data_IF_878841341551
#
_entry.id   IF_878841341551
#
_cell.length_a   1.000
_cell.length_b   1.000
_cell.length_c   1.000
_cell.angle_alpha   90.00
_cell.angle_beta   90.00
_cell.angle_gamma   90.00
#
_symmetry.space_group_name_H-M   'P 1'
#
loop_
_entity.id
_entity.type
_entity.pdbx_description
1 polymer ?
#
# COMPACT_ATOMS: atom_id res chain seq x y z
N UNK A 1 -60.34 -9.51 -30.83
CA UNK A 1 -59.54 -9.24 -32.03
C UNK A 1 -58.11 -9.93 -32.70
N UNK A 2 -58.43 -10.81 -33.09
CA UNK A 2 -58.19 -10.93 -34.81
C UNK A 2 -56.26 -10.73 -34.46
N UNK A 3 -55.71 -11.23 -34.74
CA UNK A 3 -55.20 -12.53 -36.33
C UNK A 3 -53.75 -12.37 -36.04
N UNK A 4 -52.88 -13.65 -36.52
CA UNK A 4 -52.91 -14.86 -37.00
C UNK A 4 -52.45 -15.19 -38.09
N UNK A 5 -51.92 -16.76 -37.96
CA UNK A 5 -51.63 -17.30 -39.22
C UNK A 5 -50.15 -17.71 -38.95
N UNK A 6 -49.29 -19.08 -39.15
CA UNK A 6 -49.76 -20.21 -40.57
C UNK A 6 -48.79 -21.25 -40.28
N UNK A 7 -49.37 -22.08 -40.72
CA UNK A 7 -49.38 -24.02 -40.81
C UNK A 7 -47.91 -23.99 -41.70
N UNK A 8 -46.94 -25.28 -41.93
CA UNK A 8 -46.95 -26.38 -42.80
C UNK A 8 -45.90 -27.12 -42.75
N UNK A 9 -46.13 -28.20 -42.54
CA UNK A 9 -45.00 -29.70 -42.59
C UNK A 9 -44.33 -30.04 -43.24
N UNK A 10 -43.20 -30.90 -42.73
CA UNK A 10 -42.50 -32.05 -43.80
C UNK A 10 -42.62 -33.42 -43.21
N UNK A 11 -43.32 -34.66 -43.75
CA UNK A 11 -43.06 -36.11 -43.33
C UNK A 11 -42.03 -36.42 -43.69
N UNK A 12 -41.15 -37.64 -42.79
CA UNK A 12 -40.84 -38.60 -43.68
C UNK A 12 -39.66 -39.67 -42.92
N UNK A 13 -40.12 -40.76 -43.01
CA UNK A 13 -39.49 -42.07 -43.11
C UNK A 13 -38.09 -42.44 -42.20
N UNK A 14 -38.33 -43.63 -41.25
CA UNK A 14 -37.98 -44.64 -41.11
C UNK A 14 -36.86 -45.45 -42.53
N UNK A 15 -35.49 -45.66 -42.05
CA UNK A 15 -35.53 -47.58 -42.01
C UNK A 15 -35.09 -48.16 -41.13
N UNK A 16 -35.11 -49.20 -39.54
CA UNK A 16 -34.63 -50.23 -39.61
C UNK A 16 -33.15 -50.73 -39.96
N UNK A 17 -32.40 -50.84 -39.44
CA UNK A 17 -31.45 -52.37 -39.27
C UNK A 17 -30.36 -52.45 -38.22
N UNK A 18 -31.26 -53.70 -37.71
CA UNK A 18 -30.62 -54.78 -37.65
C UNK A 18 -29.18 -54.95 -36.97
N UNK A 19 -29.44 -55.56 -35.50
CA UNK A 19 -28.65 -55.94 -34.65
C UNK A 19 -29.08 -57.81 -34.59
N UNK A 20 -28.41 -58.71 -35.46
CA UNK A 20 -28.43 -59.96 -36.06
C UNK A 20 -27.68 -60.48 -34.97
N UNK A 21 -28.86 -61.36 -33.98
CA UNK A 21 -28.41 -62.92 -33.51
C UNK A 21 -27.26 -63.40 -33.03
N UNK A 22 -27.23 -63.70 -31.74
CA UNK A 22 -26.45 -64.42 -30.71
C UNK A 22 -26.45 -65.86 -31.06
N UNK A 23 -25.43 -66.01 -30.60
CA UNK A 23 -24.77 -68.04 -30.23
C UNK A 23 -23.51 -67.99 -30.32
N UNK A 24 -23.04 -68.17 -29.01
CA UNK A 24 -23.00 -68.98 -28.25
C UNK A 24 -22.30 -69.38 -26.38
N UNK A 25 -23.02 -69.80 -25.86
CA UNK A 25 -22.61 -71.32 -24.76
C UNK A 25 -21.46 -70.11 -24.09
N UNK A 26 -21.66 -70.51 -22.45
CA UNK A 26 -22.43 -70.80 -21.26
C UNK A 26 -22.00 -70.03 -20.01
N UNK A 27 -23.29 -70.65 -18.88
CA UNK A 27 -22.79 -70.70 -17.75
C UNK A 27 -22.80 -69.17 -16.99
N UNK A 28 -23.87 -69.04 -16.46
CA UNK A 28 -24.36 -68.13 -15.12
C UNK A 28 -23.34 -67.38 -14.59
N UNK A 29 -23.86 -66.10 -14.15
CA UNK A 29 -24.00 -65.60 -12.78
C UNK A 29 -24.60 -64.10 -12.67
N UNK A 30 -26.09 -64.14 -12.52
CA UNK A 30 -26.36 -62.59 -11.96
C UNK A 30 -25.79 -62.00 -11.20
N UNK A 31 -24.68 -61.24 -11.69
CA UNK A 31 -24.61 -60.09 -10.60
C UNK A 31 -23.31 -58.58 -11.24
N UNK A 32 -24.68 -57.88 -11.01
CA UNK A 32 -24.32 -56.17 -10.92
C UNK A 32 -22.92 -55.92 -10.88
N UNK A 33 -22.78 -55.67 -12.19
CA UNK A 33 -21.28 -54.50 -12.36
C UNK A 33 -22.01 -53.01 -12.89
N UNK A 34 -22.53 -52.83 -11.57
CA UNK A 34 -22.74 -50.90 -12.00
C UNK A 34 -20.51 -50.95 -11.59
N UNK A 35 -20.28 -50.73 -12.77
CA UNK A 35 -18.79 -50.16 -12.25
C UNK A 35 -18.86 -48.67 -12.02
N UNK A 36 -19.04 -48.54 -10.53
CA UNK A 36 -18.49 -47.27 -9.85
C UNK A 36 -17.35 -46.67 -10.33
N UNK A 37 -16.99 -45.59 -11.13
CA UNK A 37 -16.43 -44.85 -11.74
C UNK A 37 -15.44 -44.35 -10.17
N UNK A 38 -14.25 -44.89 -9.52
CA UNK A 38 -14.08 -44.71 -8.57
C UNK A 38 -13.08 -43.19 -8.68
N UNK A 39 -13.60 -41.98 -8.19
CA UNK A 39 -12.67 -40.97 -8.39
C UNK A 39 -10.95 -40.98 -7.71
N UNK A 40 -10.40 -40.82 -9.25
CA UNK A 40 -8.91 -40.36 -8.88
C UNK A 40 -8.35 -39.82 -7.57
N UNK A 41 -7.91 -40.51 -6.73
CA UNK A 41 -7.14 -40.24 -5.36
C UNK A 41 -5.89 -38.87 -5.92
N UNK A 42 -6.14 -37.74 -5.40
CA UNK A 42 -5.19 -36.63 -5.78
C UNK A 42 -5.00 -35.82 -4.82
N UNK A 43 -3.36 -35.94 -4.23
CA UNK A 43 -2.95 -34.91 -3.13
C UNK A 43 -3.43 -33.47 -3.36
N UNK A 44 -2.83 -32.35 -2.74
CA UNK A 44 -3.62 -31.08 -2.65
C UNK A 44 -2.31 -30.73 -3.90
N UNK A 45 -2.88 -29.56 -4.96
CA UNK A 45 -2.14 -29.15 -6.15
C UNK A 45 -2.55 -27.25 -5.78
N UNK A 46 -1.82 -26.73 -5.96
CA UNK A 46 -1.79 -25.19 -6.42
C UNK A 46 -3.19 -25.05 -7.52
N UNK A 47 -4.06 -24.52 -7.98
CA UNK A 47 -4.83 -23.76 -8.77
C UNK A 47 -4.10 -23.10 -9.77
N UNK A 48 -3.78 -22.01 -8.91
CA UNK A 48 -3.00 -20.84 -9.53
C UNK A 48 -1.93 -19.74 -8.38
N UNK A 49 -0.93 -20.97 -8.89
CA UNK A 49 0.66 -20.47 -8.07
C UNK A 49 1.07 -19.38 -8.64
N UNK A 50 0.98 -18.72 -9.94
CA UNK A 50 1.28 -17.27 -10.91
C UNK A 50 0.87 -16.28 -9.18
N UNK A 51 -0.37 -16.58 -8.83
CA UNK A 51 -0.83 -15.22 -7.90
C UNK A 51 -0.42 -15.44 -6.49
N UNK A 52 0.52 -16.24 -6.33
CA UNK A 52 1.47 -16.72 -4.97
C UNK A 52 2.28 -16.20 -5.04
N UNK A 53 3.69 -15.87 -5.99
CA UNK A 53 4.79 -15.39 -6.33
C UNK A 53 5.13 -14.35 -5.61
N UNK A 54 4.39 -13.39 -5.48
CA UNK A 54 4.47 -12.42 -4.59
C UNK A 54 3.78 -12.76 -3.23
N UNK A 55 5.24 -12.61 -2.03
CA UNK A 55 4.94 -13.14 -1.08
C UNK A 55 5.31 -11.98 -0.08
N UNK A 56 5.69 -10.81 -0.08
CA UNK A 56 5.16 -9.46 0.09
C UNK A 56 4.29 -8.85 -0.18
N UNK A 57 3.48 -8.81 0.63
CA UNK A 57 2.77 -7.67 0.34
C UNK A 57 2.60 -6.52 1.74
N UNK A 58 3.68 -5.43 1.02
CA UNK A 58 3.41 -3.97 1.41
C UNK A 58 2.29 -3.50 1.11
N UNK A 59 1.27 -2.60 1.82
CA UNK A 59 0.48 -2.13 1.56
C UNK A 59 -0.04 -0.56 3.32
N UNK A 60 -0.80 0.26 2.67
CA UNK A 60 -1.10 1.10 3.42
C UNK A 60 -2.10 0.73 4.53
N UNK A 61 -1.94 1.16 5.57
CA UNK A 61 -2.85 0.96 6.73
C UNK A 61 -4.45 1.59 6.25
N UNK A 62 -4.85 1.05 6.93
CA UNK A 62 -6.66 1.04 6.78
C UNK A 62 -6.96 0.75 4.94
N UNK A 63 -6.34 -0.06 4.12
CA UNK A 63 -6.60 -0.96 2.84
C UNK A 63 -7.01 -2.10 3.26
N UNK A 64 -7.42 -2.70 2.00
CA UNK A 64 -7.96 -4.19 2.05
C UNK A 64 -6.67 -5.20 1.80
N UNK A 65 -6.72 -6.25 2.21
CA UNK A 65 -5.44 -7.29 1.98
C UNK A 65 -6.33 -8.68 1.96
N UNK A 66 -6.04 -9.22 0.83
CA UNK A 66 -6.21 -10.43 0.32
C UNK A 66 -5.15 -11.39 0.15
N UNK A 67 -5.18 -12.58 0.52
CA UNK A 67 -4.26 -13.74 0.41
C UNK A 67 -5.26 -14.41 -0.20
N UNK A 68 -4.80 -15.34 -1.21
CA UNK A 68 -5.19 -16.59 -2.05
C UNK A 68 -4.21 -17.55 -2.30
N UNK A 69 -4.54 -18.98 -1.52
CA UNK A 69 -4.39 -20.26 -1.47
C UNK A 69 -5.36 -21.06 -2.02
N UNK A 70 -5.68 -20.67 -3.32
CA UNK A 70 -6.85 -21.73 -4.29
C UNK A 70 -6.08 -23.18 -4.58
N UNK A 71 -6.06 -24.64 -3.79
CA UNK A 71 -5.97 -25.61 -4.16
C UNK A 71 -7.13 -26.69 -4.47
N UNK A 72 -6.57 -27.44 -5.40
CA UNK A 72 -7.33 -28.43 -5.56
C UNK A 72 -6.71 -30.12 -5.02
N UNK A 73 -7.95 -30.98 -5.37
CA UNK A 73 -7.80 -32.41 -4.56
C UNK A 73 -8.68 -33.26 -4.88
N UNK A 74 -8.60 -34.66 -4.07
CA UNK A 74 -9.70 -35.43 -4.08
C UNK A 74 -9.25 -36.64 -2.88
N UNK A 75 -9.51 -36.57 -1.77
CA UNK A 75 -10.75 -35.39 -1.47
C UNK A 75 -10.38 -33.73 -1.32
N UNK A 76 -11.97 -33.17 -1.30
CA UNK A 76 -11.25 -31.93 -1.35
C UNK A 76 -10.90 -31.63 -0.24
N UNK A 77 -9.19 -30.94 -0.27
CA UNK A 77 -8.57 -30.20 0.78
C UNK A 77 -9.20 -29.26 1.89
N UNK A 78 -8.88 -29.90 2.82
CA UNK A 78 -9.00 -28.53 4.20
C UNK A 78 -8.19 -27.53 4.15
N UNK A 79 -8.51 -26.13 4.55
CA UNK A 79 -7.19 -25.01 4.66
C UNK A 79 -7.82 -24.76 5.67
N UNK A 80 -6.39 -23.72 6.14
CA UNK A 80 -6.61 -23.30 7.41
C UNK A 80 -5.21 -22.18 6.77
N UNK A 81 -5.22 -21.40 7.69
CA UNK A 81 -4.56 -20.08 8.08
C UNK A 81 -3.81 -20.04 9.27
N UNK A 82 -2.53 -19.68 9.62
CA UNK A 82 -1.71 -19.30 10.40
C UNK A 82 -1.04 -17.74 10.42
N UNK A 83 -1.23 -17.10 11.56
CA UNK A 83 -0.55 -15.77 11.84
C UNK A 83 0.98 -16.26 12.78
N UNK A 84 2.03 -15.86 12.03
CA UNK A 84 3.03 -16.06 13.04
C UNK A 84 3.76 -17.44 13.46
N UNK A 85 2.94 -18.54 12.49
CA UNK A 85 3.00 -20.15 12.73
C UNK A 85 2.07 -20.28 14.45
N UNK A 86 1.24 -19.37 14.51
CA UNK A 86 0.09 -19.75 15.45
C UNK A 86 -1.20 -19.81 14.46
N UNK A 87 -2.67 -20.50 14.88
CA UNK A 87 -3.51 -20.42 14.43
C UNK A 87 -4.64 -18.86 14.55
N UNK A 88 -4.35 -18.73 13.12
CA UNK A 88 -5.24 -17.69 12.56
C UNK A 88 -6.60 -17.47 13.38
N UNK A 89 -6.99 -17.02 14.31
CA UNK A 89 -8.56 -16.78 14.46
C UNK A 89 -9.39 -15.39 14.57
N UNK A 90 -10.29 -15.36 14.40
CA UNK A 90 -11.18 -14.21 13.99
C UNK A 90 -11.08 -12.88 15.07
N UNK A 91 -10.68 -13.73 16.50
CA UNK A 91 -10.78 -12.55 17.62
C UNK A 91 -9.67 -12.09 17.87
N UNK A 92 -8.57 -12.58 17.14
CA UNK A 92 -7.14 -11.85 17.12
C UNK A 92 -6.62 -10.88 16.60
N UNK A 93 -7.86 -9.98 15.76
CA UNK A 93 -7.41 -8.88 15.21
C UNK A 93 -9.11 -7.89 15.30
N UNK A 94 -9.55 -7.08 15.58
CA UNK A 94 -10.29 -6.34 15.57
C UNK A 94 -11.43 -6.01 13.77
N UNK A 95 -12.54 -6.47 14.00
CA UNK A 95 -13.25 -6.44 13.06
C UNK A 95 -13.30 -8.04 11.92
N UNK A 96 -11.96 -9.07 13.16
CA UNK A 96 -12.06 -9.65 12.55
C UNK A 96 -11.54 -9.96 11.22
N UNK A 97 -12.20 -11.57 10.45
CA UNK A 97 -11.20 -12.03 8.87
C UNK A 97 -12.75 -12.51 8.28
N UNK A 98 -12.74 -12.05 6.87
CA UNK A 98 -13.30 -13.14 5.98
C UNK A 98 -12.81 -14.11 5.44
N UNK A 99 -13.50 -15.36 5.35
CA UNK A 99 -12.64 -16.55 4.54
C UNK A 99 -13.89 -16.92 3.71
N UNK A 100 -13.14 -17.32 2.47
CA UNK A 100 -14.23 -17.78 1.33
C UNK A 100 -13.46 -19.03 1.02
N UNK A 101 -14.10 -19.99 1.76
CA UNK A 101 -13.43 -21.82 1.48
C UNK A 101 -13.01 -21.97 -0.02
N UNK A 102 -14.22 -21.92 -0.70
CA UNK A 102 -14.24 -22.28 -2.29
C UNK A 102 -13.43 -21.48 -3.34
N UNK A 103 -12.94 -20.38 -2.71
CA UNK A 103 -11.77 -19.30 -3.13
C UNK A 103 -10.16 -19.01 -2.76
N UNK A 104 -10.43 -20.19 -1.43
CA UNK A 104 -9.21 -20.44 -0.84
C UNK A 104 -8.58 -18.59 -0.49
N UNK A 105 -9.55 -17.52 -0.48
CA UNK A 105 -9.07 -16.33 -0.12
C UNK A 105 -9.10 -15.64 1.61
N UNK A 106 -8.80 -15.67 2.51
CA UNK A 106 -8.70 -14.44 3.30
C UNK A 106 -8.59 -13.40 3.16
N UNK A 107 -9.54 -12.73 3.67
CA UNK A 107 -9.14 -11.46 3.34
C UNK A 107 -9.53 -10.03 5.19
N UNK A 108 -8.94 -9.75 4.99
CA UNK A 108 -8.56 -8.58 5.39
C UNK A 108 -8.84 -6.81 5.90
N UNK A 109 -10.01 -6.95 6.16
CA UNK A 109 -10.39 -4.96 5.96
C UNK A 109 -10.16 -4.31 6.96
N UNK A 110 -8.94 -2.75 6.47
CA UNK A 110 -8.57 -1.67 7.12
C UNK A 110 -7.50 -2.23 8.05
N UNK A 111 -6.35 -2.81 7.34
CA UNK A 111 -5.80 -3.39 7.94
C UNK A 111 -4.66 -2.37 8.52
N UNK A 112 -4.23 -2.80 9.96
CA UNK A 112 -3.48 -2.06 10.73
C UNK A 112 -1.97 -1.96 10.95
N UNK A 113 -0.78 -1.73 11.69
CA UNK A 113 0.53 -2.06 11.96
C UNK A 113 0.32 -3.31 12.80
N UNK A 114 -0.30 -3.79 13.61
CA UNK A 114 -0.55 -4.72 14.74
C UNK A 114 -0.70 -6.51 13.71
N UNK A 115 -1.35 -5.79 12.83
CA UNK A 115 -1.64 -7.21 11.68
C UNK A 115 -0.28 -7.25 10.54
N UNK A 116 0.72 -6.68 10.97
CA UNK A 116 2.17 -7.08 10.01
C UNK A 116 2.19 -8.39 10.69
N UNK A 117 2.85 -9.54 9.82
CA UNK A 117 4.00 -10.85 10.15
C UNK A 117 3.52 -11.64 9.28
N UNK A 118 3.73 -12.64 9.26
CA UNK A 118 3.67 -13.93 8.07
C UNK A 118 1.85 -14.72 8.46
N UNK A 119 1.86 -14.62 7.26
CA UNK A 119 0.03 -15.29 7.37
C UNK A 119 0.29 -17.11 6.28
N UNK A 120 0.63 -17.88 6.65
CA UNK A 120 0.66 -19.42 6.25
C UNK A 120 -0.84 -19.79 5.85
N UNK A 121 -1.04 -20.05 4.43
CA UNK A 121 -1.75 -20.79 4.46
C UNK A 121 -1.85 -22.53 4.57
N UNK A 122 -1.70 -23.56 5.15
CA UNK A 122 -1.90 -24.98 4.96
C UNK A 122 -3.03 -25.42 4.75
N UNK A 123 -2.88 -26.07 3.39
CA UNK A 123 -3.86 -27.29 2.59
C UNK A 123 -3.79 -28.72 2.91
N UNK A 124 -4.43 -29.45 3.54
CA UNK A 124 -4.77 -30.81 3.53
C UNK A 124 -5.46 -32.01 3.48
N UNK A 125 -5.47 -32.95 2.99
CA UNK A 125 -6.10 -34.27 2.58
C UNK A 125 -5.30 -35.44 3.20
N UNK A 126 -6.21 -36.50 3.11
CA UNK A 126 -5.77 -38.00 3.18
C UNK A 126 -4.32 -38.13 2.19
N UNK A 127 -3.89 -37.46 1.15
CA UNK A 127 -3.11 -38.16 0.12
C UNK A 127 -1.78 -37.01 0.27
N UNK A 128 -2.06 -35.76 1.16
CA UNK A 128 -0.76 -34.88 1.23
C UNK A 128 -1.02 -33.49 1.80
N UNK A 129 -0.18 -32.83 2.15
CA UNK A 129 0.15 -31.14 2.45
C UNK A 129 0.79 -30.42 1.94
N UNK A 130 0.27 -29.06 1.66
CA UNK A 130 0.82 -28.14 0.93
C UNK A 130 0.92 -27.18 2.12
N UNK A 131 1.77 -25.94 1.57
CA UNK A 131 1.73 -24.91 2.56
C UNK A 131 2.09 -23.48 1.65
N UNK A 132 2.12 -22.58 2.09
CA UNK A 132 2.68 -21.00 1.78
C UNK A 132 2.52 -20.00 2.42
N UNK A 133 3.24 -19.26 2.57
CA UNK A 133 3.71 -18.02 3.48
C UNK A 133 3.35 -16.44 2.69
N UNK A 134 3.14 -16.26 2.99
CA UNK A 134 2.65 -14.42 2.89
C UNK A 134 3.53 -13.59 3.73
N UNK A 135 4.28 -12.26 3.58
CA UNK A 135 4.32 -11.74 4.44
C UNK A 135 3.89 -10.28 4.16
N UNK A 136 2.93 -9.99 5.19
CA UNK A 136 2.07 -8.57 5.17
C UNK A 136 3.03 -7.34 5.93
N UNK A 137 3.38 -6.39 5.38
CA UNK A 137 3.70 -4.85 5.86
C UNK A 137 2.57 -3.80 5.86
N UNK A 138 2.41 -3.00 6.96
CA UNK A 138 1.26 -2.36 6.72
C UNK A 138 1.99 -1.13 7.02
N UNK A 139 2.21 -0.26 5.98
CA UNK A 139 2.79 1.27 6.04
C UNK A 139 1.88 2.12 6.65
N UNK A 140 1.84 2.67 7.66
CA UNK A 140 1.33 4.51 7.91
C UNK A 140 1.68 5.17 6.86
N UNK A 141 0.29 5.75 6.40
CA UNK A 141 1.09 6.92 5.22
C UNK A 141 0.08 8.22 6.58
N UNK A 142 0.94 9.16 5.90
CA UNK A 142 0.51 10.71 6.48
C UNK A 142 0.34 11.76 5.03
N UNK A 143 -0.86 11.45 4.62
CA UNK A 143 -1.26 12.08 3.45
C UNK A 143 -1.42 14.02 3.82
N UNK A 144 -0.23 14.36 4.54
CA UNK A 144 -0.52 15.93 4.71
C UNK A 144 0.67 17.10 4.04
N UNK A 145 0.47 18.10 4.00
CA UNK A 145 1.52 18.90 3.71
C UNK A 145 2.61 18.69 4.57
N UNK A 146 3.55 19.32 4.41
CA UNK A 146 4.87 19.10 5.42
C UNK A 146 4.06 19.91 6.50
N UNK A 147 4.82 19.42 7.99
CA UNK A 147 4.73 19.82 9.29
C UNK A 147 5.68 20.31 9.81
N UNK A 148 6.30 21.30 10.17
CA UNK A 148 7.07 22.13 10.68
C UNK A 148 7.21 21.83 12.04
N UNK A 149 8.19 21.54 12.58
CA UNK A 149 8.26 21.80 14.40
C UNK A 149 8.35 23.25 15.29
N UNK A 150 7.05 23.24 15.84
CA UNK A 150 6.40 24.97 16.52
C UNK A 150 8.26 25.14 17.50
N UNK A 151 8.13 26.15 17.48
CA UNK A 151 9.04 27.15 17.62
C UNK A 151 10.65 27.17 16.92
N UNK A 152 10.77 26.79 15.67
CA UNK A 152 11.81 26.61 14.82
C UNK A 152 11.22 27.33 13.74
N UNK A 153 12.30 28.06 12.53
CA UNK A 153 13.27 28.80 12.87
C UNK A 153 13.16 29.50 14.66
N UNK A 154 14.10 29.74 15.82
CA UNK A 154 13.80 30.70 16.18
C UNK A 154 14.56 31.84 16.46
N UNK A 155 13.75 32.83 16.98
CA UNK A 155 14.40 34.19 17.05
C UNK A 155 15.88 34.30 17.59
N UNK A 156 16.78 35.27 16.73
CA UNK A 156 18.08 35.26 17.33
C UNK A 156 18.54 36.54 17.71
N UNK A 157 19.31 36.21 18.65
CA UNK A 157 20.48 37.88 18.57
C UNK A 157 21.49 37.61 18.40
N UNK A 158 22.59 38.35 17.52
CA UNK A 158 24.09 37.92 17.51
C UNK A 158 24.75 39.51 17.55
N UNK A 159 26.35 38.74 17.53
CA UNK A 159 27.01 39.95 17.62
C UNK A 159 27.24 40.27 16.02
N UNK A 160 28.21 41.52 15.38
CA UNK A 160 28.85 41.55 14.26
C UNK A 160 30.30 40.75 14.04
N UNK A 161 30.07 39.42 12.86
CA UNK A 161 31.31 38.93 12.55
C UNK A 161 30.94 37.70 13.51
N UNK A 162 29.91 36.95 14.25
CA UNK A 162 29.72 35.91 14.38
C UNK A 162 29.05 35.25 13.69
N UNK A 163 28.87 33.83 13.71
CA UNK A 163 28.55 32.90 13.14
C UNK A 163 26.86 32.74 13.62
N UNK A 164 25.56 32.36 12.45
CA UNK A 164 24.30 32.35 13.14
C UNK A 164 23.96 30.94 12.38
N UNK A 165 22.91 30.14 12.93
CA UNK A 165 22.54 29.15 12.28
C UNK A 165 20.90 29.19 12.62
N UNK A 166 20.11 29.09 11.95
CA UNK A 166 18.74 28.77 11.81
C UNK A 166 18.11 27.10 11.34
N UNK A 167 17.20 26.68 12.49
CA UNK A 167 17.26 25.44 12.08
C UNK A 167 15.49 25.13 11.74
N UNK A 168 15.31 24.86 11.10
CA UNK A 168 13.98 24.33 10.77
C UNK A 168 13.77 22.67 10.30
N UNK A 169 13.03 21.74 11.42
CA UNK A 169 12.58 20.62 11.29
C UNK A 169 11.32 20.43 10.37
N UNK A 170 11.23 19.61 9.45
CA UNK A 170 10.37 19.24 8.68
C UNK A 170 9.62 17.76 8.45
N UNK A 171 8.58 17.45 9.05
CA UNK A 171 7.88 16.14 8.99
C UNK A 171 6.89 15.82 7.91
N UNK A 172 7.33 14.98 6.80
CA UNK A 172 6.57 14.69 5.92
C UNK A 172 6.33 13.40 5.45
N UNK A 173 5.41 12.84 4.81
CA UNK A 173 5.81 11.89 4.30
C UNK A 173 5.77 11.44 2.40
N UNK A 174 4.98 12.49 1.98
CA UNK A 174 5.24 12.64 0.88
C UNK A 174 6.92 13.74 0.38
N UNK A 175 7.67 13.00 -0.30
CA UNK A 175 9.08 13.60 -0.59
C UNK A 175 8.88 15.51 -0.49
N UNK A 176 9.74 15.99 0.53
CA UNK A 176 9.36 17.76 0.85
C UNK A 176 10.70 18.46 0.02
N UNK A 177 10.09 19.59 -0.29
CA UNK A 177 11.14 20.22 -0.85
C UNK A 177 11.26 21.54 0.14
N UNK A 178 12.59 21.85 0.53
CA UNK A 178 12.68 22.87 1.92
C UNK A 178 13.32 24.24 0.79
N UNK A 179 12.95 25.61 1.22
CA UNK A 179 13.28 26.79 0.70
C UNK A 179 14.31 27.52 1.96
N UNK A 180 14.84 28.23 1.61
CA UNK A 180 15.08 29.59 2.64
C UNK A 180 15.08 30.96 2.57
N UNK A 181 14.02 31.80 2.56
CA UNK A 181 13.99 33.20 2.24
C UNK A 181 14.31 33.85 3.31
N UNK A 182 14.73 35.10 3.01
CA UNK A 182 14.98 36.56 3.86
C UNK A 182 13.89 37.60 2.78
N UNK A 183 13.30 38.31 4.10
CA UNK A 183 12.75 39.25 3.72
C UNK A 183 13.35 40.40 3.71
N UNK A 184 13.12 41.33 2.63
CA UNK A 184 13.48 42.62 2.30
C UNK A 184 12.75 43.39 1.76
N UNK A 185 13.35 44.73 2.09
CA UNK A 185 12.81 45.93 1.82
C UNK A 185 12.90 46.81 0.35
N UNK A 186 11.86 47.01 -0.60
CA UNK A 186 12.12 47.84 -1.73
C UNK A 186 11.20 48.79 -1.61
N UNK A 187 12.37 49.64 -1.82
CA UNK A 187 11.57 51.18 -2.10
C UNK A 187 10.70 51.60 -0.97
N UNK A 188 11.27 51.18 0.46
CA UNK A 188 10.31 51.75 1.77
C UNK A 188 9.03 50.15 2.20
N UNK A 189 8.83 49.80 0.97
CA UNK A 189 8.10 48.67 0.87
C UNK A 189 8.76 47.32 1.32
N UNK A 190 7.65 46.25 2.03
CA UNK A 190 7.92 45.30 2.64
C UNK A 190 6.97 44.22 1.36
N UNK A 191 6.21 44.52 0.68
CA UNK A 191 5.09 43.76 -0.23
C UNK A 191 5.39 44.51 -1.68
N UNK A 192 5.41 43.46 -2.99
CA UNK A 192 5.56 43.93 -4.08
C UNK A 192 4.25 44.36 -4.17
N UNK A 193 3.87 45.42 -5.42
CA UNK A 193 3.06 45.45 -6.49
C UNK A 193 1.57 44.50 -6.50
N UNK A 194 2.16 43.21 -6.30
CA UNK A 194 1.33 41.85 -6.37
C UNK A 194 0.48 41.73 -5.17
N UNK A 195 1.14 42.47 -4.00
CA UNK A 195 0.70 42.30 -2.72
C UNK A 195 1.53 40.93 -1.91
N UNK A 196 2.54 40.60 -2.96
CA UNK A 196 3.72 39.18 -2.77
C UNK A 196 4.99 40.14 -1.74
N UNK A 197 5.11 39.43 -0.51
CA UNK A 197 6.55 39.48 0.12
C UNK A 197 7.64 40.20 -0.30
N UNK A 198 8.55 40.76 -0.72
CA UNK A 198 9.81 40.68 -1.62
C UNK A 198 10.76 39.80 -0.31
N UNK A 199 11.10 38.92 -1.50
CA UNK A 199 12.31 37.88 -0.68
C UNK A 199 13.19 37.51 -1.49
N UNK A 200 14.29 37.62 -0.76
CA UNK A 200 15.57 36.90 -1.32
C UNK A 200 15.69 35.74 -0.78
N UNK A 201 15.79 34.49 -1.99
CA UNK A 201 16.12 33.06 -1.84
C UNK A 201 17.45 33.13 -1.35
N UNK A 202 17.73 32.65 0.03
CA UNK A 202 19.27 32.19 0.16
C UNK A 202 19.55 30.39 -0.11
N UNK A 203 18.49 29.48 0.20
CA UNK A 203 18.83 28.30 -0.04
C UNK A 203 17.71 27.42 -0.44
N UNK A 204 18.41 26.67 -2.13
CA UNK A 204 17.46 26.00 -2.17
C UNK A 204 18.26 24.65 -2.32
N UNK A 205 17.88 23.72 -2.86
CA UNK A 205 18.33 21.83 -2.71
C UNK A 205 18.89 22.24 -4.29
N UNK A 206 20.31 21.59 -4.17
CA UNK A 206 21.24 21.31 -5.00
C UNK A 206 21.11 19.96 -5.07
N UNK A 207 21.75 19.61 -6.32
CA UNK A 207 22.19 17.88 -7.08
C UNK A 207 23.52 17.63 -5.75
N UNK A 208 24.10 17.61 -4.48
CA UNK A 208 24.58 16.99 -3.60
C UNK A 208 24.12 17.65 -1.95
N UNK A 209 23.16 17.65 -2.12
CA UNK A 209 22.31 18.69 -0.98
C UNK A 209 21.23 17.75 -0.25
N UNK A 210 21.66 17.20 0.80
CA UNK A 210 20.86 16.29 1.64
C UNK A 210 19.38 17.40 2.12
N UNK A 211 18.19 16.65 2.43
CA UNK A 211 16.84 17.29 2.92
C UNK A 211 17.64 17.83 4.81
N UNK A 212 18.11 16.73 5.12
CA UNK A 212 18.99 17.58 6.22
C UNK A 212 19.79 18.68 6.31
N UNK A 213 20.89 18.62 5.24
CA UNK A 213 21.43 19.73 4.94
C UNK A 213 20.36 21.09 4.94
N UNK A 214 19.77 20.88 4.24
CA UNK A 214 17.79 22.31 3.84
C UNK A 214 17.60 22.37 5.58
N UNK A 215 17.28 21.64 6.38
CA UNK A 215 16.35 22.13 7.63
C UNK A 215 17.92 23.61 8.32
N UNK A 216 18.78 23.31 7.70
CA UNK A 216 20.17 24.28 8.31
C UNK A 216 20.35 25.50 7.45
N UNK A 217 20.14 26.84 7.93
CA UNK A 217 20.63 27.78 7.35
C UNK A 217 21.83 28.35 8.10
N UNK A 218 22.86 28.46 7.41
CA UNK A 218 24.20 29.35 8.29
C UNK A 218 24.60 30.66 7.60
N UNK A 219 24.41 31.50 8.38
CA UNK A 219 25.14 32.99 7.94
C UNK A 219 26.30 32.87 8.56
N UNK A 220 27.20 33.36 7.98
CA UNK A 220 28.76 33.17 8.13
C UNK A 220 28.84 34.80 8.56
N UNK A 221 29.78 35.06 9.67
CA UNK A 221 30.26 36.80 9.65
C UNK A 221 29.61 37.48 9.60
N UNK A 222 27.96 37.74 10.66
CA UNK A 222 26.97 38.41 10.04
C UNK A 222 27.21 39.86 10.59
N UNK A 223 26.54 40.47 9.16
CA UNK A 223 26.66 41.84 9.77
C UNK A 223 25.23 42.72 10.06
N UNK A 224 25.21 44.12 10.05
CA UNK A 224 24.02 44.74 10.85
C UNK A 224 23.04 44.73 9.53
N UNK A 225 23.31 44.54 8.16
CA UNK A 225 22.71 44.43 7.00
C UNK A 225 21.92 43.23 7.04
N UNK A 226 22.73 42.10 7.54
CA UNK A 226 21.70 40.30 8.06
C UNK A 226 20.72 40.51 9.11
N UNK A 227 20.20 41.75 9.66
CA UNK A 227 19.38 41.78 10.62
C UNK A 227 17.92 41.46 9.55
N UNK A 228 16.98 40.75 10.09
CA UNK A 228 15.77 41.00 9.58
C UNK A 228 14.80 39.34 9.79
N UNK A 229 14.21 39.07 9.11
CA UNK A 229 13.01 38.13 9.00
C UNK A 229 13.62 37.01 8.31
N UNK A 230 13.83 36.25 9.00
CA UNK A 230 14.10 34.76 7.69
C UNK A 230 13.34 33.66 8.16
N UNK A 231 12.72 33.00 6.73
CA UNK A 231 11.36 31.84 6.60
C UNK A 231 11.84 30.79 5.92
N UNK A 232 11.87 29.63 6.28
CA UNK A 232 11.67 28.53 6.19
C UNK A 232 10.55 27.86 5.49
N UNK A 233 10.51 27.78 4.25
CA UNK A 233 9.36 27.42 3.84
C UNK A 233 9.49 25.64 3.62
N UNK A 234 8.53 24.68 3.34
CA UNK A 234 8.79 23.38 3.16
C UNK A 234 7.62 23.37 2.49
N UNK A 235 7.51 22.08 1.13
CA UNK A 235 6.80 22.41 0.42
C UNK A 235 6.55 20.92 -0.18
N UNK A 236 5.35 19.79 -0.21
CA UNK A 236 5.49 18.83 -1.12
C UNK A 236 4.23 18.40 -2.02
N UNK A 237 4.00 17.42 -2.46
CA UNK A 237 2.67 17.33 -3.47
C UNK A 237 1.57 17.58 -2.77
N UNK A 238 1.00 17.95 -1.85
CA UNK A 238 -0.29 18.01 -1.10
C UNK A 238 -0.19 19.70 -0.86
N UNK A 239 0.61 20.04 0.17
CA UNK A 239 0.56 21.84 -0.09
C UNK A 239 1.84 22.32 0.50
N UNK A 240 1.91 23.65 1.15
CA UNK A 240 3.10 24.21 1.34
C UNK A 240 2.85 24.60 3.24
N UNK A 241 3.94 24.71 3.91
CA UNK A 241 3.77 25.34 5.15
C UNK A 241 5.72 25.98 5.48
N UNK A 242 5.40 27.37 6.15
CA UNK A 242 6.57 28.30 6.33
C UNK A 242 6.43 28.35 7.95
N UNK A 243 7.40 28.49 9.06
CA UNK A 243 7.61 29.18 9.77
C UNK A 243 9.15 30.68 9.92
N UNK A 244 8.39 31.68 10.80
CA UNK A 244 9.41 32.61 10.51
C UNK A 244 10.32 33.28 10.97
N UNK A 245 11.40 33.46 11.58
CA UNK A 245 12.53 33.86 12.52
C UNK A 245 12.92 35.02 12.73
N UNK A 246 13.50 35.95 13.69
CA UNK A 246 13.65 37.36 13.56
C UNK A 246 15.67 37.31 13.69
N UNK A 247 16.32 37.62 12.91
CA UNK A 247 17.74 37.89 13.60
C UNK A 247 17.65 39.56 14.03
N UNK A 248 17.62 39.49 15.27
CA UNK A 248 18.83 40.79 15.37
C UNK A 248 20.55 40.65 15.78
N UNK A 249 20.71 42.09 14.83
CA UNK A 249 22.27 42.11 15.05
C UNK A 249 22.79 43.26 15.90
N UNK A 250 23.46 43.08 16.89
CA UNK A 250 24.28 44.20 17.81
C UNK A 250 25.92 44.16 17.51
N UNK A 251 26.40 45.54 17.35
CA UNK A 251 27.95 45.97 17.53
C UNK A 251 28.43 45.11 18.86
N UNK A 252 29.60 44.48 18.64
CA UNK A 252 30.18 44.05 20.32
C UNK A 252 30.38 45.36 20.94
N UNK A 253 30.38 45.81 22.41
CA UNK A 253 30.60 46.19 23.03
C UNK A 253 31.74 46.44 23.02
N UNK A 254 33.23 47.80 22.79
CA UNK A 254 34.20 47.73 23.21
C UNK A 254 34.33 47.85 24.47
N UNK A 255 34.85 47.57 25.84
CA UNK A 255 34.88 47.56 26.90
C UNK A 255 36.10 48.54 26.79
#
# INVERSE_FOLDING_TARGET
MSTSNEKLQRNSLNPVRSCLKLLSCEWLILSCLCCGVSSLALAPQWVMPEKMEKQLHAVPASRTVKFRCQATGNPLPSLRWYKNGMEFRKDQRIGGFKFREHMGTLIMESVVPSDRGNYTCVVENVHGSLKHTFLLDVIERSPHRPILQAGLPANQTAVVGTDVEFVCKVFSDPQPHIRWFKHITVNGSKQGPDGHPFVVVLKTAGLNTTEKDMEVLTLKNVSLDDAGEYTCLAENSIGVSYHSAWLTVQKGGRR
#
